data_IF_566267555498
#
_entry.id   IF_566267555498
#
_cell.length_a   1.000
_cell.length_b   1.000
_cell.length_c   1.000
_cell.angle_alpha   90.00
_cell.angle_beta   90.00
_cell.angle_gamma   90.00
#
_symmetry.space_group_name_H-M   'P 1'
#
loop_
_entity.id
_entity.type
_entity.pdbx_description
1 polymer ?
#
# COMPACT_ATOMS: atom_id res chain seq x y z
N UNK A 1 27.01 1.79 3.02
CA UNK A 1 27.73 0.71 2.46
C UNK A 1 28.57 0.08 3.24
N UNK A 2 28.20 -1.05 3.45
CA UNK A 2 29.38 -2.17 4.91
C UNK A 2 30.68 -2.14 4.23
N UNK A 3 31.40 -2.01 5.14
CA UNK A 3 33.15 -2.24 4.55
C UNK A 3 33.87 -3.48 3.66
N UNK A 4 34.57 -3.40 2.69
CA UNK A 4 34.92 -4.50 2.15
C UNK A 4 35.35 -5.40 2.84
N UNK A 5 34.60 -7.03 3.23
CA UNK A 5 35.47 -7.77 4.53
C UNK A 5 36.41 -8.55 3.06
N UNK A 6 37.99 -8.26 2.98
CA UNK A 6 38.43 -9.00 2.69
C UNK A 6 38.18 -10.91 2.67
N UNK A 7 38.75 -11.69 1.51
CA UNK A 7 38.04 -13.28 1.55
C UNK A 7 36.84 -13.58 1.92
N UNK A 8 36.14 -12.44 1.35
CA UNK A 8 34.63 -13.09 1.44
C UNK A 8 33.78 -12.71 0.36
N UNK A 9 33.02 -13.69 -0.39
CA UNK A 9 32.06 -13.19 -1.64
C UNK A 9 30.74 -13.05 -1.34
N UNK A 10 30.16 -11.99 -1.28
CA UNK A 10 28.80 -12.31 -0.87
C UNK A 10 27.94 -12.69 -2.10
N UNK A 11 26.56 -13.35 -1.87
CA UNK A 11 26.00 -13.81 -3.12
C UNK A 11 24.64 -13.56 -2.76
N UNK A 12 23.66 -13.25 -3.05
CA UNK A 12 22.68 -12.73 -3.04
C UNK A 12 21.66 -13.57 -4.43
N UNK A 13 20.86 -14.34 -3.99
CA UNK A 13 19.90 -15.19 -5.00
C UNK A 13 18.69 -14.53 -5.08
N UNK A 14 18.03 -14.31 -6.14
CA UNK A 14 16.63 -14.40 -6.08
C UNK A 14 15.90 -16.19 -6.38
N UNK A 15 15.28 -16.72 -5.70
CA UNK A 15 14.75 -18.36 -6.42
C UNK A 15 13.49 -17.99 -6.80
N UNK A 16 13.35 -19.09 -8.13
CA UNK A 16 12.09 -19.07 -9.27
C UNK A 16 10.82 -18.59 -8.56
N UNK A 17 10.61 -19.42 -7.23
CA UNK A 17 9.57 -19.74 -6.44
C UNK A 17 9.99 -19.14 -5.16
N UNK A 18 9.11 -18.44 -4.88
CA UNK A 18 9.11 -17.72 -3.58
C UNK A 18 9.99 -16.67 -3.71
N UNK A 19 10.18 -15.90 -1.85
CA UNK A 19 11.20 -14.43 -2.01
C UNK A 19 12.56 -14.66 -1.42
N UNK A 20 12.85 -15.91 -0.57
CA UNK A 20 13.62 -16.12 -0.13
C UNK A 20 14.00 -17.88 0.00
N UNK A 21 15.52 -17.96 -0.20
CA UNK A 21 16.45 -19.30 -0.21
C UNK A 21 15.99 -19.89 0.98
N UNK A 22 15.63 -21.27 1.03
CA UNK A 22 15.73 -21.88 2.71
C UNK A 22 16.89 -21.90 2.95
N UNK A 23 17.01 -22.28 4.45
CA UNK A 23 18.34 -22.16 5.17
C UNK A 23 19.23 -23.46 4.92
N UNK A 24 18.42 -24.68 4.46
CA UNK A 24 18.79 -25.73 3.85
C UNK A 24 19.53 -25.63 2.77
N UNK A 25 18.82 -25.18 1.63
CA UNK A 25 19.18 -24.93 0.49
C UNK A 25 20.71 -24.07 0.72
N UNK A 26 20.39 -22.94 0.90
CA UNK A 26 21.78 -22.23 1.78
C UNK A 26 22.89 -23.42 1.91
N UNK A 27 22.99 -23.61 2.84
CA UNK A 27 23.83 -24.59 3.08
C UNK A 27 24.63 -25.63 1.88
N UNK A 28 23.53 -26.28 1.24
CA UNK A 28 23.98 -27.09 0.48
C UNK A 28 24.63 -26.26 -0.61
N UNK A 29 24.03 -25.34 -1.02
CA UNK A 29 25.01 -24.16 -2.31
C UNK A 29 26.09 -23.94 -1.57
N UNK A 30 26.25 -23.02 -0.23
CA UNK A 30 27.81 -22.98 0.31
C UNK A 30 29.00 -23.98 0.38
N UNK A 31 28.26 -24.94 0.81
CA UNK A 31 29.18 -26.75 0.64
C UNK A 31 29.86 -26.80 -1.01
N UNK A 32 28.66 -26.51 -2.10
CA UNK A 32 29.16 -27.13 -3.30
C UNK A 32 30.03 -26.02 -4.18
N UNK A 33 29.86 -24.68 -3.40
CA UNK A 33 30.32 -23.31 -3.79
C UNK A 33 32.16 -23.63 -3.27
N UNK A 34 31.99 -24.28 -1.82
CA UNK A 34 33.21 -23.79 -1.44
C UNK A 34 34.03 -25.63 -2.05
N UNK A 35 33.56 -26.54 -2.87
CA UNK A 35 34.54 -26.98 -3.89
C UNK A 35 35.28 -26.58 -5.05
N UNK A 36 34.63 -25.62 -5.16
CA UNK A 36 35.25 -24.27 -6.48
C UNK A 36 35.93 -23.30 -5.95
N UNK A 37 35.93 -23.01 -4.36
CA UNK A 37 36.47 -21.74 -4.27
C UNK A 37 37.83 -21.70 -4.34
N UNK A 38 38.66 -20.77 -4.58
CA UNK A 38 40.72 -20.43 -4.37
C UNK A 38 40.34 -20.38 -2.73
N UNK A 39 41.66 -21.09 -2.54
CA UNK A 39 42.05 -20.91 -1.01
C UNK A 39 41.83 -19.37 -0.12
N UNK A 40 41.36 -19.35 0.60
CA UNK A 40 41.29 -18.05 1.30
C UNK A 40 39.78 -17.48 0.94
N UNK A 41 39.32 -18.18 -0.22
CA UNK A 41 37.48 -17.24 -0.38
C UNK A 41 36.62 -18.03 0.34
N UNK A 42 35.72 -17.33 1.45
CA UNK A 42 34.80 -17.95 1.55
C UNK A 42 33.42 -17.37 0.96
N UNK A 43 32.57 -17.92 0.59
CA UNK A 43 30.93 -17.96 -0.18
C UNK A 43 30.07 -17.48 1.33
N UNK A 44 29.38 -16.23 1.36
CA UNK A 44 28.41 -15.99 1.87
C UNK A 44 26.97 -15.76 1.27
N UNK A 45 25.95 -16.58 1.54
CA UNK A 45 24.81 -16.05 1.36
C UNK A 45 24.20 -15.20 2.03
N UNK A 46 23.79 -13.86 1.55
CA UNK A 46 22.77 -12.82 2.06
C UNK A 46 21.65 -12.65 1.15
N UNK A 47 20.19 -12.60 1.93
CA UNK A 47 18.96 -12.30 1.71
C UNK A 47 18.95 -11.35 1.08
N UNK A 48 18.08 -11.64 -0.03
CA UNK A 48 17.79 -10.18 -0.84
C UNK A 48 17.00 -9.18 0.01
N UNK A 49 16.90 -7.87 -0.41
CA UNK A 49 16.94 -6.79 0.51
C UNK A 49 15.29 -6.45 -0.73
N UNK A 50 14.14 -6.45 -0.02
CA UNK A 50 13.10 -6.11 -1.43
C UNK A 50 12.29 -4.64 -0.99
N UNK A 51 12.48 -3.81 -2.18
CA UNK A 51 12.22 -2.77 -2.19
C UNK A 51 10.31 -2.77 -2.92
N UNK A 52 9.56 -2.92 -2.12
CA UNK A 52 8.21 -3.06 -2.46
C UNK A 52 7.78 -1.46 -3.26
N UNK A 53 6.68 -2.44 -4.36
CA UNK A 53 6.00 -1.06 -5.48
C UNK A 53 4.68 -1.43 -5.07
N UNK A 54 3.92 -0.49 -4.75
CA UNK A 54 2.13 -0.49 -4.49
C UNK A 54 2.07 0.38 -4.97
N UNK A 55 0.50 0.11 -5.60
CA UNK A 55 -0.03 1.19 -6.46
C UNK A 55 -1.16 1.77 -5.77
N UNK A 56 -2.09 2.53 -5.54
CA UNK A 56 -3.64 2.94 -5.52
C UNK A 56 -3.65 3.53 -6.67
N UNK A 57 -4.59 2.92 -7.65
CA UNK A 57 -5.52 3.33 -9.10
C UNK A 57 -6.62 3.31 -8.75
N UNK A 58 -7.47 4.41 -9.22
CA UNK A 58 -8.68 4.80 -9.68
C UNK A 58 -8.82 4.77 -11.10
N UNK A 59 -9.16 3.73 -11.95
CA UNK A 59 -9.93 4.12 -13.17
C UNK A 59 -11.32 4.53 -13.18
N UNK A 60 -11.60 5.49 -14.20
CA UNK A 60 -12.58 5.67 -14.63
C UNK A 60 -12.93 5.03 -16.03
N UNK A 61 -14.03 4.43 -15.68
CA UNK A 61 -14.98 3.88 -16.89
C UNK A 61 -16.25 4.49 -17.38
N UNK A 62 -16.78 4.70 -18.80
CA UNK A 62 -17.42 4.73 -18.89
C UNK A 62 -18.71 3.88 -18.68
N UNK A 63 -19.78 3.55 -18.16
CA UNK A 63 -20.43 2.50 -17.74
C UNK A 63 -21.57 2.49 -19.07
N UNK A 64 -22.02 3.67 -19.90
CA UNK A 64 -22.90 3.17 -21.70
C UNK A 64 -21.96 1.98 -22.36
N UNK A 65 -20.71 1.89 -22.41
CA UNK A 65 -19.66 0.91 -22.67
C UNK A 65 -19.64 -0.12 -22.64
N UNK A 66 -19.18 -0.18 -21.08
CA UNK A 66 -19.29 -1.49 -19.98
C UNK A 66 -19.39 -0.99 -18.44
N UNK A 67 -20.99 -2.21 -17.98
CA UNK A 67 -21.55 -2.01 -16.85
C UNK A 67 -20.95 -2.79 -15.56
N UNK A 68 -20.05 -3.54 -15.99
CA UNK A 68 -19.23 -4.70 -15.49
C UNK A 68 -17.95 -3.92 -14.53
N UNK A 69 -17.88 -3.05 -13.98
CA UNK A 69 -16.83 -2.93 -12.92
C UNK A 69 -16.26 -4.23 -12.20
N UNK A 70 -16.62 -4.71 -12.29
CA UNK A 70 -15.41 -6.31 -11.56
C UNK A 70 -14.96 -7.12 -12.54
N UNK A 71 -15.55 -7.06 -14.23
CA UNK A 71 -14.68 -7.56 -14.83
C UNK A 71 -13.66 -6.63 -15.21
N UNK A 72 -14.19 -5.32 -15.43
CA UNK A 72 -12.78 -4.40 -15.76
C UNK A 72 -11.81 -4.61 -14.64
N UNK A 73 -12.29 -4.53 -13.09
CA UNK A 73 -11.12 -4.30 -12.21
C UNK A 73 -9.98 -5.82 -12.63
N UNK A 74 -11.02 -6.79 -12.52
CA UNK A 74 -9.89 -8.43 -12.58
C UNK A 74 -8.96 -8.21 -14.05
N UNK A 75 -9.52 -7.51 -15.08
CA UNK A 75 -8.64 -7.27 -16.49
C UNK A 75 -7.41 -6.49 -16.18
N UNK A 76 -7.68 -5.26 -15.26
CA UNK A 76 -6.61 -4.52 -14.76
C UNK A 76 -5.74 -5.09 -13.86
N UNK A 77 -5.90 -6.11 -12.61
CA UNK A 77 -5.49 -6.91 -12.04
C UNK A 77 -4.80 -7.40 -12.51
N UNK A 78 -5.08 -8.65 -13.60
CA UNK A 78 -4.39 -9.16 -14.48
C UNK A 78 -3.22 -8.62 -15.29
N UNK A 79 -3.59 -8.07 -15.70
CA UNK A 79 -2.40 -6.83 -16.62
C UNK A 79 -1.05 -6.54 -15.73
N UNK A 80 -2.14 -5.71 -14.59
CA UNK A 80 -0.60 -5.54 -13.46
C UNK A 80 -0.03 -6.50 -13.12
N UNK A 81 -0.63 -8.14 -12.96
CA UNK A 81 0.16 -8.72 -12.30
C UNK A 81 0.88 -9.29 -12.91
N UNK A 82 0.64 -9.62 -14.55
CA UNK A 82 1.48 -10.27 -15.81
C UNK A 82 2.61 -8.71 -15.88
N UNK A 83 2.69 -7.25 -15.57
CA UNK A 83 3.81 -6.62 -15.79
C UNK A 83 4.51 -6.64 -14.38
N UNK A 84 4.16 -7.05 -13.09
CA UNK A 84 4.91 -7.60 -12.46
C UNK A 84 5.84 -8.69 -12.06
N UNK A 85 5.88 -9.68 -13.62
CA UNK A 85 6.28 -10.45 -13.66
C UNK A 85 7.14 -10.65 -14.66
N UNK A 86 6.83 -9.47 -15.70
CA UNK A 86 7.79 -9.10 -16.78
C UNK A 86 9.63 -9.08 -16.40
N UNK A 87 10.22 -9.19 -16.87
CA UNK A 87 11.81 -8.87 -16.98
C UNK A 87 12.17 -7.98 -16.52
N UNK A 88 11.41 -6.28 -17.05
CA UNK A 88 11.69 -4.83 -16.58
C UNK A 88 11.56 -4.71 -14.79
N UNK A 89 10.88 -5.31 -14.40
CA UNK A 89 10.81 -5.05 -12.85
C UNK A 89 11.40 -6.29 -12.07
N UNK A 90 11.46 -7.64 -12.68
CA UNK A 90 11.68 -9.26 -11.97
C UNK A 90 13.35 -9.35 -12.16
N UNK A 91 13.90 -8.12 -11.90
CA UNK A 91 15.33 -8.81 -11.99
C UNK A 91 16.36 -7.85 -11.27
N UNK A 92 17.60 -8.03 -10.88
CA UNK A 92 18.60 -6.91 -9.98
C UNK A 92 18.70 -6.10 -10.84
N UNK A 93 18.41 -5.06 -10.50
CA UNK A 93 18.50 -3.51 -10.96
C UNK A 93 17.09 -3.22 -12.24
N UNK A 94 15.98 -4.19 -11.59
CA UNK A 94 14.87 -3.83 -12.00
C UNK A 94 14.16 -2.10 -11.84
N UNK A 95 13.74 -2.38 -12.82
CA UNK A 95 12.52 -0.60 -12.74
C UNK A 95 11.17 -1.52 -12.98
N UNK A 96 10.70 -0.63 -12.09
CA UNK A 96 9.07 -0.29 -12.33
C UNK A 96 8.99 1.04 -13.41
N UNK A 97 8.48 0.94 -14.37
CA UNK A 97 8.29 2.12 -14.93
C UNK A 97 6.66 2.37 -15.12
N UNK A 98 6.18 4.36 -14.45
CA UNK A 98 4.74 4.38 -14.27
C UNK A 98 3.92 4.74 -14.98
N UNK A 99 4.49 4.82 -16.37
CA UNK A 99 3.62 5.33 -17.89
C UNK A 99 3.53 4.16 -18.26
N UNK A 100 4.75 2.83 -18.45
CA UNK A 100 3.90 1.36 -18.80
C UNK A 100 2.64 1.10 -18.08
N UNK A 101 2.77 1.06 -16.46
CA UNK A 101 2.24 0.72 -15.64
C UNK A 101 0.24 1.40 -15.96
N UNK A 102 0.55 2.52 -16.75
CA UNK A 102 -0.92 3.38 -16.58
C UNK A 102 -1.44 3.08 -18.06
N UNK A 103 -0.22 3.01 -18.97
CA UNK A 103 -0.93 2.48 -20.52
C UNK A 103 -1.53 1.22 -20.52
N UNK A 104 -0.81 0.63 -19.39
CA UNK A 104 -1.50 -1.07 -19.32
C UNK A 104 -3.28 -1.09 -18.99
N UNK A 105 -3.12 -0.12 -17.93
CA UNK A 105 -4.46 -0.15 -17.15
C UNK A 105 -5.78 0.46 -18.41
N UNK A 106 -4.61 1.75 -19.04
CA UNK A 106 -5.58 2.66 -20.26
C UNK A 106 -6.17 1.84 -21.21
N UNK A 107 -5.36 0.21 -21.71
CA UNK A 107 -5.28 -0.82 -22.54
C UNK A 107 -6.48 -1.61 -22.72
N UNK A 108 -6.94 -1.69 -21.18
CA UNK A 108 -7.92 -2.97 -21.05
C UNK A 108 -8.66 -3.06 -21.84
N UNK A 109 -9.71 -1.92 -21.88
CA UNK A 109 -10.74 -2.03 -21.92
C UNK A 109 -11.27 -0.32 -22.81
N UNK A 110 -11.65 -0.40 -23.93
CA UNK A 110 -12.01 1.23 -24.48
C UNK A 110 -12.97 1.96 -23.87
N UNK A 111 -13.92 1.38 -22.81
CA UNK A 111 -14.64 1.76 -21.67
C UNK A 111 -13.70 2.90 -20.75
N UNK A 112 -12.32 2.40 -20.02
CA UNK A 112 -11.36 3.07 -19.64
C UNK A 112 -11.23 4.72 -20.35
N UNK A 113 -11.41 5.59 -19.66
CA UNK A 113 -11.86 6.76 -19.93
C UNK A 113 -10.29 7.49 -19.93
N UNK A 114 -9.85 7.08 -18.50
CA UNK A 114 -8.56 7.59 -17.81
C UNK A 114 -8.13 7.17 -16.65
N UNK A 115 -6.98 7.27 -15.85
CA UNK A 115 -7.08 6.40 -14.80
C UNK A 115 -5.64 7.70 -13.73
N UNK A 116 -6.01 7.83 -12.53
CA UNK A 116 -5.31 8.12 -11.71
C UNK A 116 -4.52 7.17 -10.54
N UNK A 117 -3.41 6.92 -10.65
CA UNK A 117 -2.34 6.37 -10.12
C UNK A 117 -1.55 6.87 -9.08
N UNK A 118 -1.60 6.34 -7.70
CA UNK A 118 -0.49 6.53 -7.10
C UNK A 118 0.47 5.42 -6.56
N UNK A 119 1.63 5.38 -6.81
CA UNK A 119 2.70 4.76 -6.49
C UNK A 119 3.36 4.98 -5.02
N UNK A 120 3.20 4.07 -4.44
CA UNK A 120 4.09 3.77 -2.71
C UNK A 120 5.56 2.99 -2.74
N UNK A 121 6.26 3.36 -2.39
CA UNK A 121 7.52 2.80 -2.01
C UNK A 121 7.19 1.94 -0.55
N UNK A 122 7.78 0.60 -0.15
CA UNK A 122 7.59 0.32 0.90
C UNK A 122 8.79 -0.91 0.98
N UNK A 123 9.68 -0.86 2.30
CA UNK A 123 10.44 -1.39 2.57
C UNK A 123 9.94 -2.08 4.37
N UNK A 124 10.75 -3.38 4.51
CA UNK A 124 10.47 -4.58 5.84
C UNK A 124 11.78 -4.25 6.40
N UNK A 125 11.64 -3.74 7.23
CA UNK A 125 12.52 -3.77 8.35
C UNK A 125 12.44 -5.19 9.46
N UNK A 126 13.19 -6.16 9.90
CA UNK A 126 13.40 -6.96 10.12
C UNK A 126 13.90 -6.61 11.68
N UNK A 127 13.23 -6.08 12.85
CA UNK A 127 13.29 -5.96 14.06
C UNK A 127 14.14 -6.39 14.84
N UNK A 128 14.99 -6.56 15.64
CA UNK A 128 15.64 -7.45 16.91
C UNK A 128 15.02 -6.94 18.00
N UNK A 129 14.34 -7.86 18.06
CA UNK A 129 13.12 -7.82 19.38
C UNK A 129 13.68 -7.90 21.04
N UNK A 130 13.40 -6.48 21.31
CA UNK A 130 13.92 -7.00 23.48
C UNK A 130 15.46 -7.04 23.28
N UNK A 131 15.98 -6.09 22.32
CA UNK A 131 17.22 -5.52 22.79
C UNK A 131 17.24 -4.34 22.00
N UNK A 132 18.04 -3.15 22.19
CA UNK A 132 18.46 -1.86 21.51
C UNK A 132 18.79 -1.79 20.09
N UNK A 133 18.50 -1.46 19.26
CA UNK A 133 19.58 -1.28 18.17
C UNK A 133 19.16 -0.04 17.16
N UNK A 134 19.96 -0.05 16.61
CA UNK A 134 19.68 1.52 15.25
C UNK A 134 19.22 0.96 14.39
N UNK A 135 18.92 1.45 13.15
CA UNK A 135 18.34 0.77 12.76
C UNK A 135 18.23 2.07 11.33
N UNK A 136 18.81 1.32 10.07
CA UNK A 136 19.15 2.12 8.70
C UNK A 136 18.26 1.42 7.61
N UNK A 137 16.86 2.48 7.04
CA UNK A 137 16.35 1.99 5.64
C UNK A 137 16.50 2.31 4.90
N UNK A 138 17.26 2.16 3.76
CA UNK A 138 17.48 2.75 2.09
C UNK A 138 16.45 2.76 0.90
N UNK A 139 16.05 3.00 0.90
CA UNK A 139 15.12 3.25 -0.64
C UNK A 139 15.88 3.55 -1.71
N UNK A 140 16.79 3.88 -1.88
CA UNK A 140 17.88 4.37 -2.91
C UNK A 140 17.19 5.01 -4.36
N UNK A 141 15.84 5.83 -3.88
CA UNK A 141 14.60 6.61 -4.45
C UNK A 141 14.33 7.76 -3.66
N UNK A 142 14.40 9.34 -4.22
CA UNK A 142 14.15 10.17 -3.75
C UNK A 142 12.89 9.93 -3.64
N UNK A 143 12.43 10.55 -1.98
CA UNK A 143 11.40 11.02 -1.53
C UNK A 143 10.60 12.42 -1.83
N UNK A 144 9.42 12.40 -1.68
CA UNK A 144 8.73 13.12 -2.26
C UNK A 144 8.11 14.31 -0.31
N UNK A 145 8.93 15.40 -0.94
CA UNK A 145 8.70 16.87 0.68
C UNK A 145 7.64 17.26 0.40
N UNK A 146 6.64 17.44 1.54
CA UNK A 146 5.43 18.16 1.66
C UNK A 146 5.28 18.49 3.02
N UNK A 147 5.66 20.08 2.92
CA UNK A 147 6.09 20.57 4.29
C UNK A 147 4.90 20.72 5.87
N UNK A 148 3.55 20.29 4.90
CA UNK A 148 1.88 20.21 6.00
C UNK A 148 1.71 18.94 5.90
N UNK A 149 2.18 17.58 5.42
CA UNK A 149 2.52 16.30 5.69
C UNK A 149 3.45 15.67 6.11
N UNK A 150 2.61 14.03 6.50
CA UNK A 150 3.99 12.82 7.26
C UNK A 150 4.53 12.16 5.71
N UNK A 151 5.52 11.92 5.38
CA UNK A 151 5.40 11.33 3.89
C UNK A 151 6.03 10.06 4.42
N UNK A 152 6.89 9.51 5.23
CA UNK A 152 7.73 8.09 5.76
C UNK A 152 6.49 7.89 7.06
N UNK A 153 5.83 6.76 6.78
CA UNK A 153 4.98 6.50 8.27
C UNK A 153 5.29 4.50 8.01
N UNK A 154 4.84 4.69 9.27
CA UNK A 154 5.00 2.53 9.67
C UNK A 154 3.77 2.34 9.87
N UNK A 155 3.89 0.63 10.00
CA UNK A 155 3.03 -0.43 10.80
C UNK A 155 3.83 0.06 11.96
N UNK A 156 2.47 -0.29 12.78
CA UNK A 156 2.59 -0.20 14.33
C UNK A 156 3.53 -0.88 15.00
N UNK A 157 4.49 -1.21 16.13
CA UNK A 157 5.22 -1.55 16.94
C UNK A 157 5.12 -0.79 18.26
N UNK A 158 5.85 -1.67 19.39
CA UNK A 158 5.40 -1.86 21.28
C UNK A 158 7.24 -1.09 21.74
N UNK A 159 7.31 -0.18 21.70
CA UNK A 159 8.44 0.30 22.47
C UNK A 159 8.78 -0.03 23.92
N UNK A 160 10.08 -0.22 24.44
CA UNK A 160 10.32 -0.51 25.95
C UNK A 160 10.27 1.13 26.66
N UNK A 161 9.29 1.20 27.72
CA UNK A 161 9.29 2.69 28.02
C UNK A 161 7.78 3.29 27.46
N UNK A 162 7.08 3.16 26.70
CA UNK A 162 6.27 2.98 26.47
C UNK A 162 4.47 2.49 26.21
N UNK A 163 3.53 2.52 27.35
CA UNK A 163 2.26 1.67 26.91
C UNK A 163 1.26 1.96 25.73
N UNK A 164 0.98 0.98 25.02
CA UNK A 164 0.23 0.88 23.71
C UNK A 164 0.89 0.91 22.25
N UNK A 165 0.47 0.87 20.94
CA UNK A 165 1.08 0.47 19.79
C UNK A 165 1.64 2.21 19.47
N UNK A 166 2.91 2.01 19.27
CA UNK A 166 3.60 3.32 18.47
C UNK A 166 3.87 3.33 16.88
N UNK A 167 3.73 4.46 16.29
CA UNK A 167 4.04 4.39 14.75
C UNK A 167 4.88 5.90 14.58
N UNK A 168 5.59 5.23 13.76
CA UNK A 168 6.96 5.93 13.02
C UNK A 168 6.04 7.21 11.85
N UNK A 169 6.75 8.08 12.16
CA UNK A 169 6.14 9.52 10.86
C UNK A 169 7.60 10.39 10.98
N UNK A 170 7.48 11.21 9.95
CA UNK A 170 8.90 12.23 9.87
C UNK A 170 8.03 13.44 9.81
N UNK A 171 8.57 14.56 10.27
CA UNK A 171 8.33 16.02 10.17
C UNK A 171 9.49 16.29 9.36
N UNK A 172 9.08 17.34 8.51
CA UNK A 172 10.12 17.99 7.11
C UNK A 172 10.63 19.18 7.87
N UNK A 173 12.16 19.29 8.07
CA UNK A 173 13.07 20.06 8.88
C UNK A 173 13.24 20.73 7.38
N UNK A 174 13.95 20.34 6.56
CA UNK A 174 14.26 20.93 4.85
C UNK A 174 13.62 20.29 3.85
N UNK A 175 13.77 20.64 2.81
CA UNK A 175 13.34 19.85 1.24
C UNK A 175 14.64 19.12 1.53
N UNK A 176 15.79 18.55 1.53
CA UNK A 176 16.99 17.56 1.79
C UNK A 176 16.42 16.48 2.92
N UNK A 177 16.31 17.00 4.42
CA UNK A 177 16.16 16.55 5.68
C UNK A 177 14.93 16.27 6.37
N UNK A 178 14.10 15.31 7.09
CA UNK A 178 13.60 15.92 8.04
C UNK A 178 13.65 14.75 9.41
N UNK A 179 13.10 15.06 10.31
CA UNK A 179 13.13 14.22 11.50
C UNK A 179 12.30 13.09 11.70
N UNK A 180 12.94 11.85 11.97
CA UNK A 180 11.50 11.00 12.65
C UNK A 180 11.12 11.34 13.68
N UNK A 181 9.87 10.93 14.05
CA UNK A 181 9.39 11.08 15.49
C UNK A 181 8.29 9.73 15.92
N UNK A 182 8.20 9.38 17.21
CA UNK A 182 7.42 8.03 17.44
C UNK A 182 5.95 8.72 18.46
N UNK A 183 4.96 8.10 17.58
CA UNK A 183 3.79 8.65 18.04
C UNK A 183 2.71 7.51 18.20
N UNK A 184 1.62 7.95 19.41
CA UNK A 184 0.33 7.05 19.74
C UNK A 184 -1.01 7.22 19.27
N UNK A 185 -1.43 6.86 19.01
CA UNK A 185 -2.92 7.27 18.38
C UNK A 185 -3.67 6.90 19.97
N UNK A 186 -4.71 8.09 20.34
CA UNK A 186 -5.67 8.25 21.37
C UNK A 186 -7.11 7.70 21.29
N UNK A 187 -7.35 7.83 22.52
CA UNK A 187 -8.72 6.81 22.21
C UNK A 187 -9.42 7.59 21.05
N UNK A 188 -9.44 8.74 20.96
CA UNK A 188 -10.43 9.72 19.88
C UNK A 188 -9.43 10.12 19.01
N UNK A 189 -8.37 8.97 18.59
CA UNK A 189 -8.01 9.22 17.25
C UNK A 189 -7.07 10.08 16.67
N UNK A 190 -6.72 11.27 17.58
CA UNK A 190 -5.68 12.07 17.78
C UNK A 190 -4.31 11.63 17.55
N UNK A 191 -3.34 11.89 17.21
CA UNK A 191 -1.16 11.44 17.37
C UNK A 191 -1.05 12.08 18.44
N UNK A 192 -0.57 11.08 19.45
CA UNK A 192 0.02 11.97 20.56
C UNK A 192 1.20 11.55 20.69
N UNK A 193 2.36 12.67 20.63
CA UNK A 193 4.06 11.93 20.44
C UNK A 193 3.94 11.99 21.41
N UNK A 194 5.19 10.31 21.66
CA UNK A 194 6.24 10.27 22.30
C UNK A 194 7.33 10.67 22.85
N UNK A 195 7.96 10.12 21.30
CA UNK A 195 9.54 11.03 21.04
C UNK A 195 9.55 11.99 19.89
N UNK A 196 10.06 12.83 19.91
CA UNK A 196 10.03 13.58 18.94
C UNK A 196 11.33 13.79 18.21
N UNK A 197 12.41 13.27 18.63
CA UNK A 197 13.89 13.05 17.81
C UNK A 197 14.09 11.63 18.23
N UNK A 198 13.61 10.59 16.98
CA UNK A 198 13.79 9.40 17.03
C UNK A 198 14.56 9.06 15.89
N UNK A 199 15.13 9.84 15.25
CA UNK A 199 15.73 9.58 14.06
C UNK A 199 16.30 11.06 13.28
N UNK A 200 16.07 10.59 11.42
CA UNK A 200 16.36 11.44 10.67
C UNK A 200 15.98 10.59 9.56
N UNK A 201 15.39 11.28 8.53
CA UNK A 201 14.92 10.87 7.01
C UNK A 201 15.95 11.92 6.36
N UNK A 202 16.68 11.34 5.15
CA UNK A 202 17.61 12.38 3.89
C UNK A 202 16.37 11.77 2.82
N UNK A 203 15.44 12.92 2.12
CA UNK A 203 14.82 12.85 1.41
C UNK A 203 15.10 12.45 0.34
N UNK A 204 16.36 13.43 -0.22
CA UNK A 204 17.52 13.14 -1.32
C UNK A 204 17.97 12.12 -1.97
N UNK A 205 18.06 10.93 -0.91
CA UNK A 205 19.05 9.68 -0.82
C UNK A 205 17.73 8.53 -1.07
N UNK A 206 16.31 9.13 0.05
CA UNK A 206 15.68 7.95 0.48
C UNK A 206 15.95 7.02 1.27
N UNK A 207 16.51 7.92 2.04
CA UNK A 207 17.58 6.81 3.88
C UNK A 207 16.43 7.10 5.18
N UNK A 208 16.37 6.64 5.85
CA UNK A 208 15.62 6.79 6.83
C UNK A 208 15.98 6.11 8.03
N UNK A 209 17.06 6.75 9.34
CA UNK A 209 18.10 6.37 10.14
C UNK A 209 17.04 6.57 11.07
N UNK A 210 16.99 5.50 12.02
CA UNK A 210 15.80 5.30 13.01
C UNK A 210 17.05 5.12 14.33
N UNK A 211 17.10 5.94 15.54
CA UNK A 211 18.11 5.99 16.35
C UNK A 211 17.82 4.69 17.54
N UNK A 212 18.78 4.73 18.55
CA UNK A 212 19.09 3.37 19.20
C UNK A 212 17.33 3.40 20.16
N UNK A 213 16.63 2.28 19.91
CA UNK A 213 15.54 2.05 20.10
C UNK A 213 15.16 0.35 20.78
N UNK A 214 14.54 0.30 22.11
CA UNK A 214 14.34 -1.35 22.25
C UNK A 214 12.79 -1.27 21.26
N UNK A 215 13.01 -2.26 20.89
CA UNK A 215 11.22 -3.07 19.76
C UNK A 215 10.71 -3.92 21.01
N UNK A 216 10.13 -3.93 21.30
CA UNK A 216 9.69 -5.42 21.93
C UNK A 216 8.63 -6.25 21.09
N UNK A 217 7.87 -5.85 20.41
CA UNK A 217 6.81 -6.74 19.79
C UNK A 217 6.52 -5.80 18.46
N UNK A 218 5.91 -6.31 16.81
CA UNK A 218 5.69 -5.35 16.14
C UNK A 218 3.82 -6.11 15.99
N UNK A 219 3.30 -5.23 15.23
CA UNK A 219 1.52 -5.50 14.96
C UNK A 219 1.69 -6.80 13.79
N UNK A 220 2.69 -6.79 12.72
CA UNK A 220 2.96 -7.83 11.81
C UNK A 220 3.91 -8.90 12.15
N UNK A 221 3.65 -9.94 11.90
CA UNK A 221 4.37 -11.33 12.50
C UNK A 221 5.76 -10.82 12.23
N UNK A 222 6.40 -11.82 12.95
CA UNK A 222 8.16 -12.50 12.88
C UNK A 222 9.15 -11.31 12.78
N UNK A 223 8.86 -10.13 13.72
CA UNK A 223 9.05 -8.92 13.82
C UNK A 223 9.54 -8.40 12.41
N UNK A 224 8.56 -7.75 12.04
CA UNK A 224 8.44 -6.99 11.04
C UNK A 224 7.93 -5.52 11.01
N UNK A 225 8.43 -4.28 10.93
CA UNK A 225 8.28 -3.31 10.75
C UNK A 225 8.12 -2.94 9.14
N UNK A 226 6.72 -2.58 9.11
CA UNK A 226 6.87 -1.64 7.46
C UNK A 226 6.74 0.04 7.43
N UNK A 227 7.65 0.00 6.56
CA UNK A 227 7.76 1.64 6.72
C UNK A 227 7.94 1.76 4.73
N UNK A 228 6.74 2.98 4.67
CA UNK A 228 6.05 3.29 3.59
C UNK A 228 6.48 4.63 3.58
N UNK A 229 6.82 4.98 2.03
CA UNK A 229 6.97 6.41 1.74
C UNK A 229 6.34 6.92 0.08
N UNK A 230 6.35 8.00 -0.24
CA UNK A 230 5.74 7.83 -1.25
C UNK A 230 6.82 9.22 -2.01
N UNK A 231 7.20 8.18 -2.83
CA UNK A 231 8.48 8.67 -3.95
C UNK A 231 8.56 9.83 -4.54
N UNK A 232 9.48 10.58 -5.27
CA UNK A 232 9.39 12.29 -5.93
C UNK A 232 8.99 11.40 -7.55
N UNK A 233 10.06 10.54 -7.60
CA UNK A 233 9.59 10.23 -9.08
C UNK A 233 8.29 8.65 -8.61
N UNK A 234 7.72 9.07 -10.00
CA UNK A 234 6.73 7.71 -9.95
C UNK A 234 7.34 6.64 -10.54
N UNK A 235 8.54 6.55 -11.51
CA UNK A 235 9.44 5.47 -11.44
C UNK A 235 10.19 5.34 -10.78
N UNK A 236 10.43 3.81 -10.36
CA UNK A 236 11.48 3.46 -9.25
C UNK A 236 12.31 2.37 -9.87
N UNK A 237 13.29 2.95 -9.19
CA UNK A 237 14.93 2.28 -9.70
C UNK A 237 15.35 1.34 -8.58
N UNK A 238 15.14 -0.11 -8.47
CA UNK A 238 16.06 -1.07 -8.07
C UNK A 238 17.74 -0.90 -7.75
N UNK A 239 18.23 -0.26 -6.83
CA UNK A 239 19.57 -0.72 -6.70
C UNK A 239 20.20 -2.14 -6.60
N UNK A 240 22.06 -2.28 -6.98
CA UNK A 240 22.24 -3.64 -6.83
C UNK A 240 21.93 -4.63 -5.44
N UNK A 241 21.78 -3.42 -4.84
CA UNK A 241 21.39 -4.26 -3.12
C UNK A 241 19.92 -4.48 -2.79
N UNK A 242 19.21 -3.79 -3.42
CA UNK A 242 17.33 -3.83 -3.76
C UNK A 242 16.85 -4.66 -5.05
N UNK A 243 16.36 -5.50 -4.63
CA UNK A 243 15.51 -6.14 -5.54
C UNK A 243 14.38 -5.45 -5.89
N UNK A 244 13.30 -4.72 -6.75
CA UNK A 244 12.42 -4.36 -6.85
C UNK A 244 11.46 -5.30 -6.70
N UNK A 245 10.42 -5.33 -5.97
CA UNK A 245 8.82 -6.09 -5.95
C UNK A 245 7.80 -5.52 -6.10
N UNK A 246 6.63 -5.62 -7.55
CA UNK A 246 5.88 -5.00 -7.32
C UNK A 246 5.07 -6.14 -6.83
N UNK A 247 4.07 -5.15 -5.41
CA UNK A 247 3.27 -5.99 -4.57
C UNK A 247 1.90 -6.21 -5.36
N UNK A 248 1.66 -6.68 -5.90
CA UNK A 248 -0.32 -6.84 -6.11
C UNK A 248 -1.25 -7.20 -5.36
N UNK A 249 -0.32 -7.50 -3.80
CA UNK A 249 -0.99 -8.15 -2.67
C UNK A 249 -1.73 -7.01 -2.15
N UNK A 250 -1.12 -5.39 -2.33
CA UNK A 250 -1.18 -4.30 -1.42
C UNK A 250 -1.93 -3.24 -2.41
N UNK A 251 -1.53 -3.66 -3.64
CA UNK A 251 -2.02 -2.69 -4.61
C UNK A 251 -3.85 -2.55 -4.43
N UNK A 252 -3.74 -1.15 -4.51
CA UNK A 252 -5.56 -1.40 -4.89
C UNK A 252 -6.40 -0.55 -5.64
N UNK A 253 -7.22 -1.11 -6.23
CA UNK A 253 -7.84 -1.21 -7.64
C UNK A 253 -9.09 -0.73 -7.21
N UNK A 254 -9.71 0.62 -7.32
CA UNK A 254 -10.80 1.23 -7.19
C UNK A 254 -11.57 1.72 -8.81
N UNK A 255 -12.44 1.04 -9.57
CA UNK A 255 -13.31 1.37 -10.63
C UNK A 255 -14.01 2.39 -10.33
N UNK A 256 -14.35 3.46 -10.98
CA UNK A 256 -15.32 4.79 -10.45
C UNK A 256 -16.21 5.36 -11.76
N UNK A 257 -17.34 5.24 -11.79
CA UNK A 257 -18.00 5.57 -13.36
C UNK A 257 -17.60 7.07 -13.86
N UNK A 258 -17.36 7.27 -15.00
CA UNK A 258 -16.99 8.42 -15.25
C UNK A 258 -18.76 9.06 -15.88
N UNK A 259 -19.03 9.78 -15.79
CA UNK A 259 -20.68 10.43 -15.61
C UNK A 259 -20.47 11.52 -16.29
N UNK A 260 -20.41 11.86 -16.94
CA UNK A 260 -20.04 13.12 -17.58
C UNK A 260 -21.59 13.53 -18.36
N UNK A 261 -22.47 14.19 -17.91
CA UNK A 261 -23.25 14.82 -18.46
C UNK A 261 -23.28 15.88 -19.89
N UNK A 262 -23.95 15.56 -20.65
CA UNK A 262 -23.90 16.67 -21.63
C UNK A 262 -24.34 18.35 -21.00
N UNK A 263 -23.58 19.54 -21.02
CA UNK A 263 -23.69 20.23 -20.61
C UNK A 263 -24.85 21.13 -20.58
N UNK A 264 -26.38 20.58 -20.93
CA UNK A 264 -27.58 20.85 -21.24
C UNK A 264 -28.23 20.29 -19.95
N UNK A 265 -27.95 19.47 -18.98
CA UNK A 265 -28.39 19.09 -17.63
C UNK A 265 -27.45 19.10 -16.30
N UNK A 266 -27.94 20.15 -15.80
CA UNK A 266 -27.80 20.84 -14.70
C UNK A 266 -27.20 20.11 -13.23
N UNK A 267 -27.72 18.55 -13.49
CA UNK A 267 -27.60 17.69 -12.44
C UNK A 267 -26.30 16.74 -12.91
N UNK A 268 -25.65 17.63 -13.82
CA UNK A 268 -24.19 16.54 -14.03
C UNK A 268 -23.46 16.32 -13.44
N UNK A 269 -22.71 14.79 -13.53
CA UNK A 269 -21.82 14.12 -12.27
C UNK A 269 -20.74 15.02 -12.41
N UNK A 270 -20.73 15.22 -11.24
CA UNK A 270 -18.86 15.47 -10.41
C UNK A 270 -18.10 14.58 -10.69
N UNK A 271 -16.97 15.73 -11.38
CA UNK A 271 -16.13 14.92 -11.06
C UNK A 271 -15.08 15.55 -9.52
N UNK A 272 -15.78 14.33 -9.01
CA UNK A 272 -15.01 14.19 -7.56
C UNK A 272 -13.89 14.01 -7.19
N UNK A 273 -12.69 14.90 -7.48
CA UNK A 273 -11.57 14.72 -6.98
C UNK A 273 -11.59 14.52 -5.38
N UNK A 274 -11.44 12.94 -4.77
CA UNK A 274 -11.26 13.37 -3.36
C UNK A 274 -9.93 12.64 -2.96
N UNK A 275 -8.83 13.11 -4.08
CA UNK A 275 -7.42 12.79 -3.84
C UNK A 275 -6.88 14.68 -3.00
N UNK A 276 -6.67 14.46 -1.90
CA UNK A 276 -5.31 15.04 -1.49
C UNK A 276 -3.95 14.32 -1.91
N UNK A 277 -3.36 14.04 -2.65
CA UNK A 277 -2.19 13.74 -3.32
C UNK A 277 -1.18 13.47 -2.30
N UNK A 278 -1.32 14.12 -0.88
CA UNK A 278 -0.37 14.57 -0.78
C UNK A 278 -0.47 13.86 1.05
N UNK A 279 -1.45 13.11 1.72
CA UNK A 279 -1.49 13.01 3.11
C UNK A 279 -1.73 11.49 2.73
N UNK A 280 -0.29 10.94 3.19
CA UNK A 280 -0.26 9.19 3.39
C UNK A 280 -1.07 9.03 4.37
N UNK A 281 -2.12 8.12 4.11
CA UNK A 281 -2.73 7.49 4.58
C UNK A 281 -2.34 5.67 4.54
N UNK A 282 -1.57 5.18 5.57
CA UNK A 282 -0.79 4.07 5.68
C UNK A 282 -2.26 2.92 5.61
N UNK A 283 -2.78 2.74 4.31
CA UNK A 283 -4.12 1.51 4.28
C UNK A 283 -3.17 0.84 3.57
N UNK A 284 -2.82 -0.12 4.43
CA UNK A 284 -2.52 -1.64 4.42
C UNK A 284 -3.99 -2.82 4.70
N UNK A 285 -4.47 -3.51 3.78
CA UNK A 285 -5.25 -4.43 4.31
C UNK A 285 -4.91 -5.23 5.31
N UNK A 286 -4.78 -4.94 6.36
CA UNK A 286 -4.00 -6.01 7.21
C UNK A 286 -5.55 -7.64 7.53
N UNK A 287 -5.30 -8.54 7.28
CA UNK A 287 -5.41 -9.82 7.04
C UNK A 287 -6.18 -9.98 8.70
N UNK A 288 -5.66 -8.81 9.48
CA UNK A 288 -5.90 -9.22 10.93
C UNK A 288 -7.36 -8.28 11.62
N UNK A 289 -8.28 -8.93 11.97
CA UNK A 289 -9.23 -7.78 12.70
C UNK A 289 -8.83 -6.60 13.27
N UNK A 290 -7.93 -5.77 13.65
CA UNK A 290 -7.99 -4.48 14.53
C UNK A 290 -8.59 -3.66 13.02
N UNK A 291 -9.53 -3.14 12.74
CA UNK A 291 -10.10 -2.00 12.28
C UNK A 291 -10.19 -0.37 12.73
N UNK A 292 -8.72 -0.28 12.58
CA UNK A 292 -8.50 1.24 12.83
C UNK A 292 -8.65 2.21 11.84
N UNK A 293 -9.69 2.61 11.27
CA UNK A 293 -10.10 3.16 10.25
C UNK A 293 -9.91 4.73 11.12
N UNK A 294 -8.62 5.51 10.80
CA UNK A 294 -8.56 6.92 11.62
C UNK A 294 -8.58 7.34 10.59
N UNK A 295 -10.01 8.07 10.00
CA UNK A 295 -10.16 9.23 9.08
C UNK A 295 -9.41 10.46 9.91
N UNK A 296 -8.81 11.06 9.22
CA UNK A 296 -7.93 12.20 9.29
C UNK A 296 -9.27 13.07 9.31
N UNK A 297 -10.12 13.61 10.67
CA UNK A 297 -10.84 14.61 10.23
C UNK A 297 -10.02 15.90 9.83
N UNK A 298 -10.23 16.68 8.80
CA UNK A 298 -10.19 17.66 8.60
C UNK A 298 -10.91 19.06 9.65
N UNK A 299 -10.46 19.64 10.38
CA UNK A 299 -11.52 20.70 10.85
C UNK A 299 -11.83 21.56 9.73
N UNK A 300 -13.26 21.44 9.36
CA UNK A 300 -13.87 22.24 8.26
C UNK A 300 -14.80 23.48 9.19
N UNK A 301 -13.90 24.80 9.51
CA UNK A 301 -13.96 25.93 9.61
C UNK A 301 -15.03 26.82 8.19
N UNK A 302 -16.58 25.97 8.95
CA UNK A 302 -17.75 27.09 8.01
C UNK A 302 -18.91 26.94 8.78
N UNK A 303 -18.71 28.17 9.48
CA UNK A 303 -19.79 28.81 9.56
C UNK A 303 -20.50 29.76 8.72
N UNK A 304 -22.05 28.54 8.77
CA UNK A 304 -23.07 29.42 7.80
C UNK A 304 -24.59 29.38 8.97
N UNK A 305 -24.76 30.38 9.35
CA UNK A 305 -25.66 31.44 9.55
C UNK A 305 -26.91 30.47 8.89
N UNK A 306 -27.67 29.63 9.73
CA UNK A 306 -28.69 29.18 8.93
C UNK A 306 -30.18 29.81 9.79
N UNK A 307 -30.54 31.03 8.85
CA UNK A 307 -31.85 31.72 9.19
C UNK A 307 -33.19 30.86 9.35
N UNK A 308 -33.56 30.47 10.75
CA UNK A 308 -34.67 29.81 10.66
C UNK A 308 -36.32 30.59 10.06
N UNK A 309 -36.89 29.74 9.28
CA UNK A 309 -37.91 30.24 8.70
C UNK A 309 -39.20 28.91 9.29
N UNK A 310 -39.77 29.39 10.06
CA UNK A 310 -40.86 28.58 10.52
C UNK A 310 -42.21 28.21 9.69
N UNK A 311 -43.27 27.65 9.84
CA UNK A 311 -44.53 27.18 9.78
C UNK A 311 -45.02 25.73 8.31
N UNK A 312 -45.37 25.27 8.72
CA UNK A 312 -46.55 24.49 8.63
C UNK A 312 -46.72 23.10 8.31
N UNK A 313 -47.55 22.92 9.63
CA UNK A 313 -48.79 21.75 9.93
C UNK A 313 -49.43 21.13 8.73
N UNK A 314 -49.11 19.80 8.67
CA UNK A 314 -50.20 19.09 8.43
C UNK A 314 -50.70 17.80 8.73
N UNK A 315 -51.37 17.20 9.31
CA UNK A 315 -52.22 16.17 10.07
C UNK A 315 -52.41 15.53 8.70
N UNK A 316 -52.22 13.60 9.35
CA UNK A 316 -52.64 12.33 8.83
C UNK A 316 -54.24 12.36 8.54
N UNK A 317 -54.30 11.40 7.80
CA UNK A 317 -55.30 10.79 8.65
C UNK A 317 -54.77 8.82 8.27
N UNK A 318 -54.80 7.90 9.28
CA UNK A 318 -54.98 6.68 9.28
C UNK A 318 -56.13 6.10 8.45
N UNK A 319 -56.09 5.10 7.44
CA UNK A 319 -56.74 4.25 7.33
C UNK A 319 -56.25 2.41 7.12
N UNK A 320 -56.68 1.46 8.16
CA UNK A 320 -56.63 0.01 8.30
C UNK A 320 -57.26 -0.61 7.72
N UNK A 321 -57.27 -1.87 6.73
CA UNK A 321 -58.02 -3.11 6.43
C UNK A 321 -57.15 -4.17 5.97
N UNK A 322 -56.72 -4.87 6.60
CA UNK A 322 -57.21 -6.62 6.51
C UNK A 322 -57.58 -7.62 5.62
N UNK A 323 -56.17 -8.32 5.55
CA UNK A 323 -56.77 -9.68 5.63
C UNK A 323 -57.59 -10.58 4.03
N UNK A 324 -56.72 -11.56 3.26
CA UNK A 324 -56.64 -12.46 3.83
C UNK A 324 -56.01 -13.67 2.88
N UNK A 325 -55.27 -14.84 3.44
CA UNK A 325 -55.61 -16.36 3.02
C UNK A 325 -55.97 -16.51 1.75
N UNK A 326 -55.19 -17.84 1.39
CA UNK A 326 -55.29 -19.18 1.24
C UNK A 326 -54.42 -19.09 -0.42
N UNK A 327 -53.61 -20.12 -0.26
CA UNK A 327 -53.32 -22.01 -0.25
C UNK A 327 -53.57 -22.44 -1.69
N UNK A 328 -52.59 -23.42 -1.33
CA UNK A 328 -52.94 -24.75 -2.67
C UNK A 328 -52.20 -24.49 -3.59
N UNK A 329 -51.48 -25.50 -4.55
CA UNK A 329 -51.38 -26.87 -4.62
C UNK A 329 -51.05 -27.11 -5.99
N UNK A 330 -49.98 -28.31 -6.00
CA UNK A 330 -49.29 -29.53 -6.50
C UNK A 330 -49.50 -28.92 -7.84
N UNK A 331 -48.53 -29.69 -8.73
CA UNK A 331 -47.99 -31.15 -9.30
C UNK A 331 -47.09 -31.29 -10.31
N UNK A 332 -45.93 -31.89 -10.53
CA UNK A 332 -45.94 -33.07 -11.20
C UNK A 332 -45.48 -32.88 -12.73
N UNK A 333 -44.55 -33.46 -13.56
CA UNK A 333 -44.37 -34.28 -14.10
C UNK A 333 -43.83 -34.51 -15.46
N UNK A 334 -42.35 -34.40 -16.07
CA UNK A 334 -42.12 -35.66 -16.04
C UNK A 334 -41.71 -35.76 -17.96
N UNK A 335 -40.54 -35.68 -18.32
CA UNK A 335 -40.52 -36.75 -19.24
C UNK A 335 -39.55 -36.38 -20.14
N UNK A 336 -38.25 -36.41 -20.72
CA UNK A 336 -37.29 -37.26 -21.87
C UNK A 336 -37.39 -37.09 -23.22
N UNK A 337 -36.41 -37.04 -23.61
CA UNK A 337 -35.63 -37.28 -24.43
C UNK A 337 -35.06 -37.35 -25.76
N UNK A 338 -34.28 -37.31 -25.92
CA UNK A 338 -33.41 -37.70 -27.24
C UNK A 338 -32.87 -36.65 -28.24
N UNK A 339 -31.84 -36.45 -28.84
CA UNK A 339 -31.75 -37.20 -30.05
C UNK A 339 -30.75 -35.83 -31.47
N UNK A 340 -29.99 -36.12 -31.70
CA UNK A 340 -29.05 -35.37 -32.81
C UNK A 340 -28.00 -34.89 -31.83
#
# INVERSE_FOLDING_TARGET
>A
MSPPRFGKVFISVKPRNGDFLSDQTKRELIQRLKSYAVAGIVPEFIDLKYLYVELTTNPYYNPSLNDDPNNLKTGVSNALTQYSRSIDVNKFGGRFKYSKAVSLIDSIDASITSNITLVTIRRNLKAVLGQFAQYEVCYGNMFHTQESAYNVVSTGFTIEGVTGIVYLADEVVNREKGRIFFFTYTEGGTPNIVKKNAGSVDYMTGEVLIDTVNILSTVIANGVVEIQAIPHSNDIVGLRDLYVKFDMTNTTINMIPDLIASGENTSGSRFVHTHSYYTPTYTRKSNSPVSTTAAAVLPSTASSTATTTTSGTYSSPTTSSTSSTSSTSSSSSSSSSSGY
#
